data_IF_664286292922
#
_entry.id   IF_664286292922
#
_cell.length_a   1.000
_cell.length_b   1.000
_cell.length_c   1.000
_cell.angle_alpha   90.00
_cell.angle_beta   90.00
_cell.angle_gamma   90.00
#
_symmetry.space_group_name_H-M   'P 1'
#
loop_
_entity.id
_entity.type
_entity.pdbx_description
1 polymer ?
#
# COMPACT_ATOMS: atom_id res chain seq x y z
N UNK A 1 -36.25 -17.18 97.10
CA UNK A 1 -37.33 -16.39 97.24
C UNK A 1 -37.19 -14.97 96.60
N UNK A 2 -37.28 -14.03 95.73
CA UNK A 2 -38.09 -13.61 95.63
C UNK A 2 -37.96 -12.22 95.97
N UNK A 3 -36.84 -11.07 95.08
CA UNK A 3 -37.20 -9.38 94.76
C UNK A 3 -37.60 -8.50 95.86
N UNK A 4 -36.34 -7.83 95.76
CA UNK A 4 -36.93 -6.16 95.49
C UNK A 4 -36.29 -5.32 95.07
N UNK A 5 -36.54 -4.45 94.15
CA UNK A 5 -36.19 -3.07 93.15
C UNK A 5 -35.72 -2.12 94.81
N UNK A 6 -34.89 -1.77 94.78
CA UNK A 6 -34.22 -0.30 94.72
C UNK A 6 -34.15 0.56 93.83
N UNK A 7 -34.69 1.72 93.53
CA UNK A 7 -34.49 2.79 92.81
C UNK A 7 -33.28 3.18 92.11
N UNK A 8 -33.39 3.42 90.62
CA UNK A 8 -32.22 3.78 90.29
C UNK A 8 -32.19 5.51 90.61
N UNK A 9 -31.96 6.09 91.49
CA UNK A 9 -31.70 7.82 91.73
C UNK A 9 -30.69 7.75 92.41
N UNK A 10 -29.66 9.04 92.91
CA UNK A 10 -28.54 9.52 93.38
C UNK A 10 -27.04 8.76 93.47
N UNK A 11 -26.65 8.14 92.01
CA UNK A 11 -25.03 8.60 91.68
C UNK A 11 -25.39 9.88 90.44
N UNK A 12 -24.49 11.04 91.04
CA UNK A 12 -25.00 11.90 90.17
C UNK A 12 -23.90 11.76 88.80
N UNK A 13 -24.47 11.39 87.74
CA UNK A 13 -23.70 11.18 86.62
C UNK A 13 -22.48 12.33 86.17
N UNK A 14 -21.11 12.26 86.26
CA UNK A 14 -20.31 13.32 86.12
C UNK A 14 -20.33 13.11 84.32
N UNK A 15 -20.56 13.91 83.54
CA UNK A 15 -20.03 13.99 82.03
C UNK A 15 -18.50 13.70 81.97
N UNK A 16 -17.74 13.11 80.71
CA UNK A 16 -16.16 13.03 81.23
C UNK A 16 -15.98 14.51 80.91
N UNK A 17 -15.23 15.25 81.75
CA UNK A 17 -14.52 16.44 81.41
C UNK A 17 -13.37 16.33 80.80
N UNK A 18 -13.66 16.80 79.26
CA UNK A 18 -12.69 16.63 78.63
C UNK A 18 -12.79 16.22 76.97
N UNK A 19 -12.76 16.69 75.41
CA UNK A 19 -12.27 16.19 74.74
C UNK A 19 -11.46 14.81 74.44
N UNK A 20 -12.50 14.00 74.74
CA UNK A 20 -12.08 12.97 74.44
C UNK A 20 -11.24 12.51 73.54
N UNK A 21 -10.22 13.13 73.04
CA UNK A 21 -9.67 12.61 71.21
C UNK A 21 -9.26 11.65 71.37
N UNK A 22 -10.70 10.62 70.49
CA UNK A 22 -10.89 9.50 69.91
C UNK A 22 -9.66 9.04 69.25
N UNK A 23 -8.96 8.35 68.98
CA UNK A 23 -7.58 8.57 68.03
C UNK A 23 -7.96 7.56 67.14
N UNK A 24 -8.63 7.85 66.36
CA UNK A 24 -9.38 7.35 65.23
C UNK A 24 -8.41 5.89 64.26
N UNK A 25 -7.57 6.69 64.39
CA UNK A 25 -6.45 5.26 63.66
C UNK A 25 -6.22 4.40 64.48
N UNK A 26 -6.61 3.90 65.68
CA UNK A 26 -6.71 3.15 66.64
C UNK A 26 -8.23 2.26 66.60
N UNK A 27 -9.23 2.61 65.43
CA UNK A 27 -10.57 2.35 65.93
C UNK A 27 -10.43 1.39 64.42
N UNK A 28 -10.93 0.12 64.98
CA UNK A 28 -11.22 -1.11 63.84
C UNK A 28 -11.83 -1.01 62.13
N UNK A 29 -12.61 -0.31 62.22
CA UNK A 29 -13.67 0.32 61.50
C UNK A 29 -13.15 1.06 60.81
N UNK A 30 -11.65 2.30 61.13
CA UNK A 30 -11.50 3.22 60.46
C UNK A 30 -10.29 2.77 59.86
N UNK A 31 -9.58 1.52 60.63
CA UNK A 31 -8.44 0.64 59.65
C UNK A 31 -9.08 0.04 58.20
N UNK A 32 -10.08 -0.51 58.58
CA UNK A 32 -10.50 -1.37 57.29
C UNK A 32 -11.15 -0.21 56.17
N UNK A 33 -11.86 0.69 57.08
CA UNK A 33 -12.22 2.00 55.96
C UNK A 33 -11.09 1.97 54.84
N UNK A 34 -10.42 2.80 55.41
CA UNK A 34 -8.56 3.30 54.74
C UNK A 34 -8.11 2.21 54.22
N UNK A 35 -7.84 0.71 54.86
CA UNK A 35 -7.36 -0.33 53.74
C UNK A 35 -8.52 -0.52 52.15
N UNK A 36 -9.43 -0.45 52.63
CA UNK A 36 -10.75 -0.39 50.93
C UNK A 36 -10.15 0.75 50.50
N UNK A 37 -10.51 1.78 50.77
CA UNK A 37 -10.08 3.05 50.33
C UNK A 37 -8.94 2.97 49.46
N UNK A 38 -7.81 2.50 49.75
CA UNK A 38 -5.68 2.22 49.85
C UNK A 38 -6.42 1.42 48.60
N UNK A 39 -7.16 0.28 48.62
CA UNK A 39 -7.19 -0.73 47.58
C UNK A 39 -7.85 -0.48 46.51
N UNK A 40 -9.12 0.31 46.68
CA UNK A 40 -10.00 1.21 45.84
C UNK A 40 -9.51 1.99 44.71
N UNK A 41 -8.41 2.96 45.36
CA UNK A 41 -7.41 4.11 44.60
C UNK A 41 -6.35 3.33 43.93
N UNK A 42 -5.66 1.91 44.35
CA UNK A 42 -4.83 1.42 44.15
C UNK A 42 -5.02 0.54 42.57
N UNK A 43 -6.95 -0.09 42.83
CA UNK A 43 -7.13 -0.38 41.81
C UNK A 43 -7.54 0.25 40.40
N UNK A 44 -8.25 1.87 40.92
CA UNK A 44 -8.78 2.55 39.93
C UNK A 44 -7.13 3.21 39.52
N UNK A 45 -5.94 3.30 40.05
CA UNK A 45 -4.60 3.23 39.32
C UNK A 45 -4.29 2.54 38.35
N UNK A 46 -3.94 1.48 38.82
CA UNK A 46 -4.26 0.03 37.88
C UNK A 46 -4.50 0.13 36.79
N UNK A 47 -5.77 0.40 36.85
CA UNK A 47 -7.08 0.72 35.34
C UNK A 47 -6.81 1.82 34.59
N UNK A 48 -6.70 2.95 35.24
CA UNK A 48 -5.69 3.90 34.56
C UNK A 48 -4.18 3.80 33.84
N UNK A 49 -3.51 3.19 34.38
CA UNK A 49 -1.68 3.18 34.38
C UNK A 49 -1.45 1.65 33.90
N UNK A 50 -2.11 0.79 33.80
CA UNK A 50 -1.94 -0.60 32.67
C UNK A 50 -3.10 -0.19 32.00
N UNK A 51 -2.21 -0.34 30.20
CA UNK A 51 -3.06 -0.32 29.73
C UNK A 51 -3.59 -1.47 28.94
N UNK A 52 -4.78 -1.53 29.28
CA UNK A 52 -5.47 -3.10 28.55
C UNK A 52 -5.70 -3.10 27.39
N UNK A 53 -4.82 -3.54 26.84
CA UNK A 53 -4.77 -3.81 25.15
C UNK A 53 -6.24 -4.16 24.44
N UNK A 54 -7.03 -4.85 25.30
CA UNK A 54 -8.59 -5.04 24.96
C UNK A 54 -9.36 -3.73 25.37
N UNK A 55 -9.09 -2.73 25.43
CA UNK A 55 -9.90 -1.07 25.64
C UNK A 55 -9.09 0.15 24.92
N UNK A 56 -8.00 -0.56 24.53
CA UNK A 56 -7.48 0.06 23.02
C UNK A 56 -8.80 0.20 21.94
N UNK A 57 -9.22 0.72 21.45
CA UNK A 57 -10.24 1.02 20.20
C UNK A 57 -9.53 1.53 19.43
N UNK A 58 -8.85 0.10 18.58
CA UNK A 58 -8.50 -0.01 16.97
C UNK A 58 -9.22 1.14 16.61
N UNK A 59 -9.35 2.41 16.32
CA UNK A 59 -9.53 3.74 15.49
C UNK A 59 -9.37 3.02 14.02
N UNK A 60 -10.09 1.96 13.26
CA UNK A 60 -9.90 2.20 11.95
C UNK A 60 -9.65 3.06 11.24
N UNK A 61 -8.73 3.67 10.08
CA UNK A 61 -8.41 4.49 9.28
C UNK A 61 -9.46 4.26 8.76
N UNK A 62 -10.03 6.07 9.08
CA UNK A 62 -11.24 6.50 8.49
C UNK A 62 -11.14 6.66 7.47
N UNK A 63 -11.93 6.30 6.24
CA UNK A 63 -12.14 6.48 4.60
C UNK A 63 -12.70 7.30 4.51
N UNK A 64 -12.25 8.42 3.27
CA UNK A 64 -13.08 9.46 2.91
C UNK A 64 -12.46 8.99 1.06
N UNK A 65 -14.14 8.78 0.58
CA UNK A 65 -14.17 8.51 -0.91
C UNK A 65 -13.96 9.65 -1.50
N UNK A 66 -13.70 10.10 -2.66
CA UNK A 66 -13.49 11.11 -3.40
C UNK A 66 -13.83 10.87 -5.03
N UNK A 67 -14.85 11.92 -5.25
CA UNK A 67 -15.28 12.28 -6.65
C UNK A 67 -14.48 13.22 -7.34
N UNK A 68 -13.95 13.04 -7.93
CA UNK A 68 -12.77 13.83 -8.93
C UNK A 68 -14.07 15.07 -10.11
N UNK A 69 -15.09 14.69 -10.25
CA UNK A 69 -16.02 14.94 -11.20
C UNK A 69 -16.59 15.94 -10.92
N UNK A 70 -17.01 15.89 -9.82
CA UNK A 70 -18.29 16.74 -8.92
C UNK A 70 -17.23 18.26 -8.46
N UNK A 71 -15.93 18.62 -8.92
CA UNK A 71 -15.53 19.80 -8.75
C UNK A 71 -15.10 20.04 -7.20
N UNK A 72 -15.51 19.52 -6.31
CA UNK A 72 -15.80 19.51 -5.03
C UNK A 72 -14.48 18.30 -4.44
N UNK A 73 -13.96 18.70 -3.53
CA UNK A 73 -13.12 17.98 -2.46
C UNK A 73 -13.30 17.96 -1.05
N UNK A 74 -13.56 17.11 -0.32
CA UNK A 74 -14.39 17.03 1.08
C UNK A 74 -13.20 17.60 1.48
N UNK A 75 -13.51 18.41 2.93
CA UNK A 75 -12.73 19.79 3.36
C UNK A 75 -11.55 18.59 4.05
N UNK A 76 -12.14 17.13 4.68
CA UNK A 76 -11.01 16.52 5.46
C UNK A 76 -9.61 16.09 4.27
N UNK A 77 -9.71 16.91 2.95
CA UNK A 77 -8.64 16.11 2.27
C UNK A 77 -8.24 17.13 2.08
N UNK A 78 -6.69 17.37 2.13
CA UNK A 78 -5.83 17.88 2.05
C UNK A 78 -5.47 18.49 0.82
N UNK A 79 -5.56 19.83 -0.46
CA UNK A 79 -4.90 19.38 -1.38
C UNK A 79 -3.94 20.85 -1.39
N UNK A 80 -2.98 19.99 -2.22
CA UNK A 80 -1.32 20.97 -2.20
C UNK A 80 -1.19 21.00 -3.65
N UNK A 81 -1.27 22.31 -4.73
CA UNK A 81 -1.17 22.73 -5.56
C UNK A 81 0.34 22.38 -6.06
N UNK A 82 0.95 22.37 -7.13
CA UNK A 82 2.08 22.49 -7.74
C UNK A 82 2.25 23.41 -9.29
N UNK A 83 2.55 24.25 -9.72
CA UNK A 83 2.81 24.37 -11.08
C UNK A 83 3.81 23.42 -11.79
N UNK A 84 3.28 23.18 -12.86
CA UNK A 84 4.60 21.95 -13.45
C UNK A 84 5.61 22.95 -14.61
N UNK A 85 4.17 23.27 -15.37
CA UNK A 85 5.07 24.24 -16.71
C UNK A 85 3.75 25.87 -16.77
N UNK A 86 3.81 26.37 -17.64
CA UNK A 86 3.07 27.43 -18.32
C UNK A 86 1.82 26.88 -18.27
N UNK A 87 0.74 25.78 -18.58
CA UNK A 87 0.01 25.10 -19.23
C UNK A 87 -0.52 23.94 -18.04
N UNK A 88 0.05 23.26 -17.40
CA UNK A 88 -0.26 22.32 -16.72
C UNK A 88 0.08 22.56 -15.10
N UNK A 89 -0.85 22.16 -14.27
CA UNK A 89 -0.70 22.14 -12.76
C UNK A 89 -1.25 20.79 -12.15
N UNK A 90 -0.38 20.69 -11.44
CA UNK A 90 -0.66 19.07 -10.14
C UNK A 90 -1.17 19.25 -9.32
N UNK A 91 -2.29 18.99 -8.43
CA UNK A 91 -2.66 19.03 -7.55
C UNK A 91 -2.49 17.65 -6.79
N UNK A 92 -1.97 17.47 -5.63
CA UNK A 92 -1.65 16.61 -4.19
C UNK A 92 -2.68 16.60 -3.47
N UNK A 93 -3.70 15.11 -3.00
CA UNK A 93 -4.46 14.84 -2.64
C UNK A 93 -4.21 13.95 -1.49
N UNK A 94 -3.69 14.58 -0.28
CA UNK A 94 -3.96 13.63 0.84
C UNK A 94 -4.86 14.03 2.31
N UNK A 95 -4.83 13.66 3.21
CA UNK A 95 -5.88 13.62 4.45
C UNK A 95 -4.96 14.37 4.89
N UNK A 96 -6.18 15.16 6.28
CA UNK A 96 -5.84 16.35 7.43
C UNK A 96 -4.87 15.77 8.00
N UNK A 97 -5.55 14.70 8.79
CA UNK A 97 -5.13 13.73 9.81
C UNK A 97 -4.35 12.26 9.69
N UNK A 98 -3.58 12.09 10.30
CA UNK A 98 -3.00 10.66 10.38
C UNK A 98 -4.19 9.89 10.08
N UNK A 99 -4.93 9.56 11.03
CA UNK A 99 -5.94 8.25 11.17
C UNK A 99 -6.96 8.68 10.23
N UNK A 100 -6.51 9.25 8.73
CA UNK A 100 -7.78 9.08 7.61
C UNK A 100 -6.84 9.04 6.68
N UNK A 101 -7.66 8.30 5.29
CA UNK A 101 -6.92 8.24 4.24
C UNK A 101 -8.01 8.47 3.91
N UNK A 102 -7.85 8.64 1.96
CA UNK A 102 -8.30 8.15 0.77
C UNK A 102 -9.03 7.11 0.50
N UNK A 103 -10.36 6.83 0.26
CA UNK A 103 -11.20 5.75 -0.03
C UNK A 103 -11.01 5.82 -1.63
N UNK A 104 -12.41 5.39 -1.75
CA UNK A 104 -12.39 5.06 -3.20
C UNK A 104 -12.27 6.45 -4.00
N UNK A 105 -11.67 6.58 -5.42
CA UNK A 105 -11.59 7.99 -6.18
C UNK A 105 -12.26 7.86 -7.47
N UNK A 106 -13.31 8.66 -7.54
CA UNK A 106 -14.34 8.46 -9.09
C UNK A 106 -13.70 9.65 -9.98
N UNK A 107 -13.24 9.32 -11.25
CA UNK A 107 -12.99 10.00 -12.24
C UNK A 107 -13.53 9.57 -13.45
N UNK A 108 -14.00 10.72 -14.28
CA UNK A 108 -14.88 10.24 -15.48
C UNK A 108 -15.75 8.90 -15.39
N UNK A 109 -15.17 7.99 -16.29
CA UNK A 109 -16.15 6.84 -15.98
C UNK A 109 -15.76 5.77 -14.94
N UNK A 110 -14.42 6.13 -14.43
CA UNK A 110 -13.79 4.84 -13.44
C UNK A 110 -13.94 5.33 -11.92
N UNK A 111 -14.02 4.18 -11.59
CA UNK A 111 -13.93 4.41 -9.47
C UNK A 111 -13.02 3.53 -9.16
N UNK A 112 -11.88 4.02 -8.75
CA UNK A 112 -10.75 2.98 -8.23
C UNK A 112 -11.01 2.53 -6.97
N UNK A 113 -11.26 1.66 -6.47
CA UNK A 113 -11.72 0.83 -4.98
C UNK A 113 -10.43 0.78 -4.19
N UNK A 114 -11.15 1.05 -2.97
CA UNK A 114 -9.52 1.03 -2.41
C UNK A 114 -8.97 -0.26 -2.18
N UNK A 115 -7.94 -1.00 -2.15
CA UNK A 115 -7.64 -2.64 -1.58
C UNK A 115 -7.22 -2.46 -0.21
N UNK A 116 -8.18 -3.85 0.21
CA UNK A 116 -8.94 -3.84 1.64
C UNK A 116 -7.10 -4.09 2.19
N UNK A 117 -6.05 -4.37 2.12
CA UNK A 117 -4.78 -4.57 2.74
C UNK A 117 -4.11 -2.49 2.36
N UNK A 118 -4.87 -2.03 1.86
CA UNK A 118 -4.27 -0.60 1.36
C UNK A 118 -4.10 -0.08 2.99
N UNK A 119 -3.43 0.58 3.37
CA UNK A 119 -2.63 0.92 4.71
C UNK A 119 -3.01 2.67 4.31
N UNK A 120 -2.36 3.25 3.54
CA UNK A 120 -2.93 4.57 2.98
C UNK A 120 -2.33 4.75 1.48
N UNK A 121 -3.74 5.91 0.94
CA UNK A 121 -3.94 6.11 -0.38
C UNK A 121 -3.70 7.87 -0.60
N UNK A 122 -2.67 7.84 -1.54
CA UNK A 122 -2.27 8.93 -1.83
C UNK A 122 -2.55 9.61 -3.41
N UNK A 123 -3.24 10.92 -3.86
CA UNK A 123 -3.40 10.82 -5.19
C UNK A 123 -2.59 12.03 -5.76
N UNK A 124 -2.36 12.21 -7.01
CA UNK A 124 -1.58 13.16 -7.73
C UNK A 124 -2.71 13.12 -8.99
N UNK A 125 -3.19 14.44 -9.42
CA UNK A 125 -4.20 14.95 -10.28
C UNK A 125 -3.59 16.12 -10.86
N UNK A 126 -3.39 15.63 -12.53
CA UNK A 126 -3.02 16.81 -13.44
C UNK A 126 -3.67 17.57 -13.97
N UNK A 127 -4.10 18.54 -13.93
CA UNK A 127 -5.50 19.61 -14.83
C UNK A 127 -4.10 20.28 -15.86
N UNK A 128 -4.97 20.93 -16.83
CA UNK A 128 -4.48 21.45 -18.26
C UNK A 128 -5.32 22.84 -17.48
N UNK A 129 -4.20 24.06 -17.35
CA UNK A 129 -4.88 25.24 -16.67
C UNK A 129 -6.36 26.22 -17.06
N UNK A 130 -6.32 25.67 -18.52
CA UNK A 130 -7.64 26.37 -19.16
C UNK A 130 -8.89 25.12 -19.39
N UNK A 131 -9.19 24.31 -18.46
CA UNK A 131 -10.11 23.17 -18.49
C UNK A 131 -10.34 22.28 -17.33
N UNK A 132 -11.01 23.48 -16.20
CA UNK A 132 -11.10 23.05 -14.69
C UNK A 132 -12.16 21.94 -14.28
N UNK A 133 -12.08 20.98 -15.15
CA UNK A 133 -13.53 20.04 -15.19
C UNK A 133 -13.12 18.79 -15.18
N UNK A 134 -12.01 18.24 -15.59
CA UNK A 134 -11.84 16.66 -15.60
C UNK A 134 -10.04 16.87 -15.80
N UNK A 135 -9.38 16.17 -14.93
CA UNK A 135 -7.99 15.78 -14.85
C UNK A 135 -7.79 15.23 -16.04
N UNK A 136 -6.45 15.80 -16.82
CA UNK A 136 -6.01 15.16 -18.32
C UNK A 136 -5.36 13.46 -17.33
N UNK A 137 -4.67 14.18 -16.41
CA UNK A 137 -4.20 12.29 -15.73
C UNK A 137 -4.04 12.13 -13.95
N UNK A 138 -4.54 11.35 -13.65
CA UNK A 138 -4.99 10.77 -12.30
C UNK A 138 -3.54 9.39 -11.81
N UNK A 139 -3.16 9.77 -10.87
CA UNK A 139 -2.04 8.69 -10.19
C UNK A 139 -2.88 8.73 -8.81
N UNK A 140 -2.59 7.40 -8.43
CA UNK A 140 -3.20 6.82 -7.49
C UNK A 140 -1.74 6.07 -6.53
N UNK A 141 -1.68 6.62 -5.19
CA UNK A 141 -0.47 5.42 -4.71
C UNK A 141 -0.97 4.87 -3.34
N UNK A 142 -1.25 3.75 -3.76
CA UNK A 142 -1.37 3.15 -2.50
C UNK A 142 -0.55 2.40 -1.77
N UNK A 143 -0.31 2.82 -0.44
CA UNK A 143 0.86 2.23 0.49
C UNK A 143 0.50 1.26 1.36
N UNK A 144 1.64 0.19 1.24
CA UNK A 144 1.35 -1.27 1.70
C UNK A 144 2.39 -1.33 2.69
N UNK A 145 2.48 -2.23 3.84
CA UNK A 145 3.60 -2.56 4.41
C UNK A 145 4.56 -3.68 3.60
N UNK A 146 5.49 -2.18 3.06
CA UNK A 146 6.66 -3.04 2.15
C UNK A 146 6.45 -2.40 0.71
N UNK A 147 5.33 -2.51 0.42
CA UNK A 147 5.25 -1.75 -1.06
C UNK A 147 4.42 -0.34 -1.02
N UNK A 148 4.89 -0.34 -2.34
CA UNK A 148 4.17 1.29 -2.69
C UNK A 148 3.97 1.04 -4.08
N UNK A 149 2.23 0.77 -4.65
CA UNK A 149 2.03 0.61 -5.77
C UNK A 149 1.00 2.32 -6.58
N UNK A 150 1.58 2.20 -7.52
CA UNK A 150 1.02 3.26 -8.12
C UNK A 150 0.27 3.24 -10.07
N UNK A 151 -0.67 3.42 -9.83
CA UNK A 151 -1.79 3.06 -10.90
C UNK A 151 -2.09 4.73 -11.98
N UNK A 152 -2.01 4.44 -12.70
CA UNK A 152 -1.68 5.94 -13.62
C UNK A 152 -2.74 5.99 -14.38
N UNK A 153 -3.72 6.96 -14.58
CA UNK A 153 -5.08 7.24 -15.29
C UNK A 153 -4.43 7.97 -16.23
N UNK A 154 -5.57 7.89 -17.53
CA UNK A 154 -5.15 9.11 -18.48
C UNK A 154 -6.24 9.47 -19.30
N UNK A 155 -7.04 10.38 -19.05
CA UNK A 155 -7.68 11.23 -19.94
C UNK A 155 -7.95 10.95 -21.96
N UNK A 156 -9.26 10.16 -22.27
CA UNK A 156 -9.15 10.09 -23.73
C UNK A 156 -8.84 11.47 -24.35
N UNK A 157 -8.67 11.40 -25.50
CA UNK A 157 -8.11 12.77 -26.54
C UNK A 157 -10.58 13.17 -27.17
N UNK A 158 -10.67 11.81 -27.19
CA UNK A 158 -11.80 11.99 -27.68
C UNK A 158 -13.02 12.01 -26.89
N UNK A 159 -12.87 11.50 -26.34
CA UNK A 159 -13.69 11.56 -24.75
C UNK A 159 -13.44 11.95 -23.47
N UNK A 160 -13.73 13.23 -23.47
CA UNK A 160 -12.95 13.68 -22.35
C UNK A 160 -13.69 13.06 -20.97
N UNK A 161 -14.61 12.46 -20.56
CA UNK A 161 -14.89 11.22 -19.72
C UNK A 161 -14.68 9.98 -19.53
N UNK A 162 -14.06 9.57 -20.49
CA UNK A 162 -13.36 7.86 -20.29
C UNK A 162 -11.76 8.00 -19.77
N UNK A 163 -11.30 7.40 -19.32
CA UNK A 163 -10.13 7.20 -18.46
C UNK A 163 -9.58 5.97 -18.81
N UNK A 164 -8.37 5.53 -18.78
CA UNK A 164 -7.59 4.16 -19.49
C UNK A 164 -6.34 3.91 -18.58
N UNK A 165 -6.59 3.02 -17.71
CA UNK A 165 -5.29 2.72 -17.10
C UNK A 165 -4.10 2.51 -17.65
N UNK A 166 -3.07 3.43 -18.28
CA UNK A 166 -2.40 3.36 -19.53
C UNK A 166 -0.92 2.37 -19.18
N UNK A 167 -0.60 2.99 -17.33
CA UNK A 167 0.65 2.30 -17.12
C UNK A 167 -0.05 2.17 -14.88
N UNK A 168 0.66 1.13 -14.60
CA UNK A 168 1.06 1.38 -13.04
C UNK A 168 2.61 0.74 -12.92
N UNK A 169 2.98 1.26 -11.57
CA UNK A 169 4.12 0.09 -11.56
C UNK A 169 4.38 -0.12 -9.81
N UNK A 170 4.65 -1.27 -9.13
CA UNK A 170 4.56 -1.60 -8.23
C UNK A 170 6.17 -1.62 -6.90
N UNK A 171 6.66 -0.95 -6.30
CA UNK A 171 7.66 -0.38 -6.16
C UNK A 171 7.98 -1.17 -4.70
N UNK A 172 8.19 -2.60 -4.75
CA UNK A 172 9.12 -3.23 -3.24
C UNK A 172 10.23 -2.38 -2.32
N UNK A 173 9.94 -2.62 -1.20
CA UNK A 173 10.39 -2.14 -0.12
C UNK A 173 10.93 -3.52 0.86
N UNK A 174 12.40 -3.25 0.99
CA UNK A 174 12.67 -4.50 1.36
C UNK A 174 13.20 -4.37 3.13
N UNK A 175 11.72 -4.67 3.37
CA UNK A 175 11.74 -4.37 5.25
C UNK A 175 12.72 -5.44 6.09
N UNK A 176 13.14 -5.08 7.24
CA UNK A 176 13.50 -6.32 7.85
C UNK A 176 12.32 -6.86 8.44
N UNK A 177 11.97 -8.54 8.59
CA UNK A 177 11.19 -8.44 8.65
C UNK A 177 11.47 -9.93 9.76
N UNK A 178 10.32 -10.31 10.92
CA UNK A 178 10.55 -10.66 11.87
C UNK A 178 10.27 -12.28 11.24
N UNK A 179 9.05 -12.77 10.21
CA UNK A 179 8.62 -13.79 10.19
C UNK A 179 8.46 -14.38 8.77
N UNK A 180 8.81 -15.31 7.99
CA UNK A 180 8.65 -15.44 6.53
C UNK A 180 6.81 -16.29 6.13
N UNK A 181 6.00 -15.70 5.23
CA UNK A 181 4.77 -15.55 4.96
C UNK A 181 5.25 -16.61 4.14
N UNK A 182 4.75 -18.12 4.15
CA UNK A 182 4.32 -19.08 3.01
C UNK A 182 3.32 -18.76 2.44
N UNK A 183 2.98 -18.92 1.00
CA UNK A 183 2.21 -18.97 -0.17
C UNK A 183 2.01 -19.85 -1.02
N UNK A 184 0.61 -20.41 -0.96
CA UNK A 184 0.13 -21.27 -1.78
C UNK A 184 -0.75 -20.64 -2.80
N UNK A 185 -0.80 -20.62 -3.95
CA UNK A 185 -2.08 -19.77 -4.51
C UNK A 185 -2.64 -20.42 -5.89
N UNK A 186 -3.47 -19.70 -6.74
CA UNK A 186 -3.72 -19.94 -8.08
C UNK A 186 -3.64 -18.65 -9.03
N UNK A 187 -2.79 -18.95 -9.98
CA UNK A 187 -2.77 -17.82 -11.15
C UNK A 187 -3.76 -16.76 -11.55
N UNK A 188 -5.21 -17.44 -11.51
CA UNK A 188 -6.37 -16.80 -11.12
C UNK A 188 -6.44 -16.02 -10.34
N UNK A 189 -6.85 -15.81 -8.70
CA UNK A 189 -6.15 -15.07 -7.19
C UNK A 189 -5.04 -14.68 -7.29
N UNK A 190 -4.07 -14.90 -7.82
CA UNK A 190 -2.41 -13.72 -7.94
C UNK A 190 -2.99 -12.79 -8.92
N UNK A 191 -3.65 -13.06 -10.34
CA UNK A 191 -4.14 -11.91 -11.09
C UNK A 191 -5.22 -10.75 -10.58
N UNK A 192 -6.33 -11.81 -9.96
CA UNK A 192 -7.24 -10.90 -10.04
C UNK A 192 -7.64 -11.24 -8.35
N UNK A 193 -7.79 -11.74 -7.34
CA UNK A 193 -8.28 -11.41 -6.03
C UNK A 193 -7.84 -10.13 -5.01
N UNK A 194 -7.71 -10.15 -4.05
CA UNK A 194 -7.17 -9.25 -3.64
C UNK A 194 -6.48 -10.17 -1.80
N UNK A 195 -4.88 -10.35 -2.29
CA UNK A 195 -4.20 -11.06 -1.61
C UNK A 195 -3.03 -10.23 -0.47
N UNK A 196 -3.22 -10.39 1.12
CA UNK A 196 -1.93 -9.95 1.29
C UNK A 196 -0.59 -10.15 0.91
N UNK A 197 0.34 -8.98 1.04
CA UNK A 197 1.36 -8.84 0.05
C UNK A 197 1.69 -9.46 -1.50
N UNK A 198 0.71 -9.56 -1.91
CA UNK A 198 0.55 -9.84 -2.91
C UNK A 198 0.36 -8.40 -4.10
N UNK A 199 1.03 -7.81 -5.05
CA UNK A 199 1.11 -6.55 -5.60
C UNK A 199 0.66 -6.91 -7.01
N UNK A 200 0.33 -5.52 -7.59
CA UNK A 200 0.34 -6.15 -9.19
C UNK A 200 0.04 -4.92 -9.73
N UNK A 201 1.00 -4.88 -11.35
CA UNK A 201 1.17 -4.05 -12.17
C UNK A 201 0.65 -4.65 -13.23
N UNK A 202 0.37 -3.06 -14.01
CA UNK A 202 -0.23 -3.86 -15.40
C UNK A 202 -0.42 -2.69 -16.68
N UNK A 203 -0.06 -3.04 -17.54
CA UNK A 203 -0.14 -2.01 -18.91
C UNK A 203 -0.64 -2.18 -20.13
N UNK A 204 -1.72 -1.13 -21.00
CA UNK A 204 -2.27 -1.44 -21.81
C UNK A 204 -1.16 -1.02 -22.46
N UNK A 205 -1.34 -2.16 -23.81
CA UNK A 205 -0.10 -1.38 -24.93
C UNK A 205 -1.17 -1.01 -26.40
N UNK A 206 -0.42 -0.62 -26.88
CA UNK A 206 -1.24 0.29 -27.82
C UNK A 206 -1.79 -0.78 -29.02
N UNK A 207 -1.34 -1.82 -29.14
CA UNK A 207 -2.15 -2.62 -30.02
C UNK A 207 -3.52 -3.59 -29.11
N UNK A 208 -3.95 -3.14 -27.94
CA UNK A 208 -4.74 -3.51 -26.98
C UNK A 208 -4.48 -4.58 -26.12
N UNK A 209 -3.58 -5.55 -26.40
CA UNK A 209 -2.94 -6.53 -25.24
C UNK A 209 -2.28 -5.82 -23.82
N UNK A 210 -3.04 -6.75 -22.74
CA UNK A 210 -2.52 -6.04 -21.06
C UNK A 210 -1.25 -7.17 -21.46
N UNK A 211 -0.42 -5.93 -20.36
CA UNK A 211 0.44 -6.67 -19.36
C UNK A 211 0.04 -7.38 -18.12
N UNK A 212 0.23 -8.18 -17.70
CA UNK A 212 -0.10 -7.72 -16.17
C UNK A 212 1.26 -8.56 -15.33
N UNK A 213 1.43 -7.90 -14.22
CA UNK A 213 2.79 -8.41 -13.21
C UNK A 213 2.39 -8.52 -11.92
N UNK A 214 2.57 -9.81 -11.21
CA UNK A 214 2.54 -9.99 -9.63
C UNK A 214 4.05 -9.83 -9.42
N UNK A 215 3.95 -9.66 -8.18
CA UNK A 215 5.15 -9.20 -7.09
C UNK A 215 4.48 -9.88 -6.01
N UNK A 216 5.41 -9.76 -5.19
CA UNK A 216 5.03 -10.44 -3.84
C UNK A 216 6.33 -9.53 -2.89
N UNK A 217 5.76 -9.20 -1.71
CA UNK A 217 6.46 -8.99 -0.56
C UNK A 217 7.95 -9.31 -0.39
N UNK A 218 9.11 -8.55 0.02
CA UNK A 218 10.18 -9.26 -0.10
C UNK A 218 10.42 -10.58 1.24
N UNK A 219 9.06 -11.04 2.01
CA UNK A 219 9.01 -11.53 3.13
C UNK A 219 8.40 -12.98 2.92
N UNK A 220 7.60 -12.77 1.76
CA UNK A 220 6.51 -13.88 0.98
C UNK A 220 7.65 -15.07 0.05
N UNK A 221 7.65 -16.25 1.29
CA UNK A 221 7.81 -17.09 0.55
C UNK A 221 6.71 -17.80 -0.44
N UNK A 222 6.76 -17.84 -1.79
CA UNK A 222 5.82 -18.59 -2.56
C UNK A 222 6.36 -20.12 -2.82
N UNK A 223 5.38 -21.34 -2.27
CA UNK A 223 6.18 -22.95 -2.27
C UNK A 223 5.25 -23.52 -3.83
N UNK A 224 4.07 -22.77 -4.15
CA UNK A 224 3.93 -23.83 -5.22
C UNK A 224 2.49 -22.61 -5.94
N UNK A 225 2.58 -22.71 -6.80
CA UNK A 225 1.59 -21.87 -8.10
C UNK A 225 1.07 -22.78 -8.88
N UNK A 226 -0.58 -22.62 -8.79
CA UNK A 226 -1.28 -23.49 -9.54
C UNK A 226 -2.24 -22.39 -10.70
N UNK A 227 -1.17 -23.47 -12.13
CA UNK A 227 -1.85 -22.79 -13.41
C UNK A 227 -2.79 -23.92 -13.95
N UNK A 228 -4.09 -23.93 -13.68
CA UNK A 228 -4.59 -24.85 -14.59
C UNK A 228 -4.41 -26.01 -13.60
N UNK A 229 -4.55 -27.06 -14.29
CA UNK A 229 -4.00 -28.73 -13.65
C UNK A 229 -2.75 -28.83 -13.12
N UNK A 230 -1.88 -27.66 -13.59
CA UNK A 230 -0.43 -27.78 -13.77
C UNK A 230 -0.05 -27.24 -12.40
N UNK A 231 1.13 -27.62 -11.66
CA UNK A 231 1.38 -27.27 -10.54
C UNK A 231 3.13 -27.27 -10.81
N UNK A 232 3.42 -25.64 -10.26
CA UNK A 232 4.80 -25.36 -10.51
C UNK A 232 5.53 -25.06 -8.90
N UNK A 233 6.04 -26.19 -8.55
CA UNK A 233 6.69 -25.72 -7.46
C UNK A 233 8.19 -24.65 -7.13
N UNK A 234 8.00 -23.79 -6.94
CA UNK A 234 8.46 -22.89 -6.34
C UNK A 234 10.29 -23.24 -5.71
N UNK A 235 11.65 -23.15 -6.34
CA UNK A 235 12.58 -23.62 -5.51
C UNK A 235 13.02 -22.73 -4.55
N UNK A 236 13.43 -23.21 -3.36
CA UNK A 236 13.45 -22.70 -2.06
C UNK A 236 14.36 -21.49 -1.97
N UNK A 237 15.56 -21.75 -3.47
CA UNK A 237 16.62 -20.82 -3.42
C UNK A 237 15.73 -19.69 -4.42
N UNK A 238 14.56 -19.85 -4.84
CA UNK A 238 14.33 -18.20 -5.50
C UNK A 238 13.24 -17.42 -4.66
N UNK A 239 13.94 -16.57 -3.78
CA UNK A 239 13.39 -15.83 -2.33
C UNK A 239 11.84 -15.03 -3.02
N UNK A 240 12.03 -14.54 -4.25
CA UNK A 240 10.88 -13.58 -4.56
C UNK A 240 10.64 -14.27 -5.81
N UNK A 241 9.29 -14.44 -6.82
CA UNK A 241 8.27 -14.69 -7.90
C UNK A 241 7.85 -13.62 -8.25
N UNK A 242 8.32 -13.26 -10.10
CA UNK A 242 7.45 -12.39 -10.35
C UNK A 242 6.56 -13.19 -11.61
N UNK A 243 5.21 -13.20 -11.13
CA UNK A 243 4.36 -13.59 -12.41
C UNK A 243 4.28 -12.54 -13.55
N UNK A 244 4.49 -12.72 -14.81
CA UNK A 244 4.08 -11.74 -15.82
C UNK A 244 2.46 -12.62 -16.74
N UNK A 245 1.85 -12.21 -17.19
CA UNK A 245 0.81 -12.40 -18.09
C UNK A 245 0.63 -11.39 -18.79
N UNK A 246 0.36 -11.85 -20.65
CA UNK A 246 0.04 -11.21 -21.30
C UNK A 246 -1.35 -11.31 -21.98
N UNK A 247 -2.25 -11.02 -21.68
CA UNK A 247 -3.86 -11.08 -22.10
C UNK A 247 -3.91 -10.50 -23.26
N UNK A 248 -4.70 -11.17 -23.79
CA UNK A 248 -4.61 -10.94 -25.73
C UNK A 248 -6.32 -11.25 -25.65
N UNK A 249 -6.76 -10.03 -25.34
CA UNK A 249 -8.34 -9.64 -25.32
C UNK A 249 -9.14 -10.17 -26.56
N UNK A 250 -8.77 -10.21 -27.57
CA UNK A 250 -9.38 -10.57 -28.76
C UNK A 250 -9.70 -11.84 -29.08
N UNK A 251 -8.50 -12.59 -28.22
CA UNK A 251 -8.67 -14.05 -28.86
C UNK A 251 -9.28 -14.99 -27.33
N UNK A 252 -9.27 -14.28 -26.24
CA UNK A 252 -9.57 -14.68 -24.52
C UNK A 252 -8.71 -15.33 -24.18
N UNK A 253 -7.33 -15.20 -25.07
CA UNK A 253 -6.01 -16.36 -24.15
C UNK A 253 -5.31 -15.23 -22.97
N UNK A 254 -4.43 -15.95 -22.23
CA UNK A 254 -3.54 -15.54 -21.62
C UNK A 254 -2.55 -16.05 -21.73
N UNK A 255 -1.04 -15.52 -21.51
CA UNK A 255 -0.32 -16.15 -21.97
C UNK A 255 1.01 -15.75 -20.13
N UNK A 256 1.17 -17.01 -19.66
CA UNK A 256 1.39 -16.84 -18.47
C UNK A 256 3.66 -17.16 -18.01
N UNK A 257 4.04 -16.64 -17.48
CA UNK A 257 5.12 -17.30 -17.29
C UNK A 257 5.95 -16.20 -15.82
N UNK A 258 6.76 -17.48 -15.32
CA UNK A 258 6.75 -17.29 -13.56
C UNK A 258 8.53 -17.04 -13.72
N UNK A 259 9.13 -15.89 -13.72
CA UNK A 259 10.17 -15.57 -13.14
C UNK A 259 11.13 -15.30 -11.75
N UNK A 260 12.37 -15.46 -11.41
CA UNK A 260 13.28 -15.57 -10.42
C UNK A 260 12.90 -13.68 -10.10
N UNK A 261 12.70 -13.12 -8.97
CA UNK A 261 12.50 -11.67 -8.83
C UNK A 261 14.49 -11.64 -8.73
N UNK A 262 15.69 -12.11 -8.22
CA UNK A 262 16.42 -11.78 -8.53
C UNK A 262 17.67 -12.64 -10.24
N UNK A 263 16.74 -12.60 -11.30
CA UNK A 263 16.99 -12.76 -12.24
C UNK A 263 16.24 -12.75 -13.48
N UNK A 264 16.59 -12.57 -14.34
CA UNK A 264 15.71 -12.55 -15.82
C UNK A 264 15.05 -14.14 -16.62
N UNK A 265 15.93 -14.56 -16.01
CA UNK A 265 15.54 -16.34 -16.13
C UNK A 265 13.93 -16.91 -15.66
N UNK A 266 13.29 -17.48 -16.57
CA UNK A 266 12.22 -18.05 -16.58
C UNK A 266 12.38 -19.40 -15.06
N UNK A 267 11.84 -19.33 -14.10
CA UNK A 267 12.20 -20.62 -12.94
C UNK A 267 12.03 -21.87 -13.75
N UNK A 268 11.15 -22.04 -14.53
CA UNK A 268 10.98 -22.90 -14.81
C UNK A 268 11.15 -23.99 -16.86
N UNK A 269 11.78 -23.01 -17.06
CA UNK A 269 11.72 -22.65 -18.79
C UNK A 269 10.21 -22.24 -19.58
N UNK A 270 9.50 -22.79 -18.71
CA UNK A 270 7.99 -22.81 -19.46
C UNK A 270 7.27 -21.86 -19.92
N UNK A 271 6.22 -21.70 -20.85
CA UNK A 271 5.48 -20.46 -21.24
C UNK A 271 4.28 -21.37 -20.85
N UNK A 272 3.13 -21.35 -19.54
CA UNK A 272 1.82 -21.33 -20.27
C UNK A 272 0.51 -20.33 -20.56
N UNK A 273 -0.20 -21.46 -21.49
CA UNK A 273 -1.63 -20.73 -22.24
C UNK A 273 -2.57 -20.85 -21.05
N UNK A 274 -3.81 -20.05 -21.07
CA UNK A 274 -4.82 -20.32 -20.52
C UNK A 274 -5.99 -19.44 -21.43
N UNK A 275 -7.01 -20.21 -21.34
CA UNK A 275 -8.21 -19.66 -22.07
C UNK A 275 -9.07 -18.70 -21.02
N UNK A 276 -9.77 -17.67 -21.35
CA UNK A 276 -10.34 -16.75 -20.09
C UNK A 276 -11.05 -17.60 -19.80
N UNK A 277 -11.91 -18.69 -20.48
CA UNK A 277 -13.21 -18.75 -20.36
C UNK A 277 -13.17 -20.37 -19.09
N UNK A 278 -12.02 -21.03 -19.35
CA UNK A 278 -11.72 -22.61 -18.91
C UNK A 278 -10.46 -22.22 -18.07
N UNK A 279 -10.26 -21.86 -16.88
CA UNK A 279 -9.10 -21.51 -15.47
C UNK A 279 -8.84 -22.70 -15.41
N UNK A 280 -9.36 -23.76 -15.50
CA UNK A 280 -8.78 -25.07 -14.93
C UNK A 280 -7.84 -26.05 -15.79
N UNK A 281 -7.67 -25.74 -17.22
CA UNK A 281 -6.85 -26.09 -17.92
C UNK A 281 -5.50 -25.02 -18.47
N UNK A 282 -4.61 -25.06 -18.24
CA UNK A 282 -3.30 -24.98 -18.67
C UNK A 282 -2.93 -25.71 -20.03
N UNK A 283 -2.04 -24.90 -20.69
CA UNK A 283 -1.54 -25.62 -22.12
C UNK A 283 -0.16 -25.38 -21.99
N UNK A 284 0.91 -26.26 -22.33
CA UNK A 284 2.58 -25.76 -21.84
C UNK A 284 3.17 -25.73 -23.23
N UNK A 285 3.98 -24.87 -23.50
CA UNK A 285 4.60 -24.33 -24.88
C UNK A 285 4.14 -24.54 -25.70
N UNK A 286 4.49 -24.05 -26.93
CA UNK A 286 4.17 -23.55 -28.52
C UNK A 286 3.06 -24.78 -28.68
N UNK A 287 3.32 -25.78 -27.86
CA UNK A 287 2.84 -27.24 -28.52
C UNK A 287 1.32 -27.17 -28.03
N UNK A 288 0.83 -26.80 -26.49
CA UNK A 288 0.14 -26.05 -26.02
C UNK A 288 -0.83 -25.24 -26.27
N UNK A 289 0.17 -24.30 -27.17
CA UNK A 289 -0.81 -23.22 -27.29
C UNK A 289 -1.38 -23.58 -28.86
N UNK A 290 -1.28 -24.42 -29.47
CA UNK A 290 -1.64 -24.98 -31.14
C UNK A 290 -2.85 -25.87 -30.40
N UNK A 291 -2.21 -26.54 -29.36
CA UNK A 291 -3.83 -27.29 -28.36
C UNK A 291 -4.86 -26.85 -28.58
N UNK A 292 -4.34 -25.43 -27.68
CA UNK A 292 -5.54 -24.66 -27.10
C UNK A 292 -6.37 -24.02 -27.99
N UNK A 293 -5.23 -23.39 -29.25
CA UNK A 293 -6.10 -22.79 -30.33
C UNK A 293 -7.07 -23.56 -31.24
N UNK A 294 -6.50 -24.75 -31.57
CA UNK A 294 -8.07 -26.39 -31.88
C UNK A 294 -8.48 -26.41 -31.47
N UNK A 295 -8.65 -26.38 -29.61
CA UNK A 295 -9.32 -26.60 -29.03
C UNK A 295 -10.73 -26.01 -28.93
N UNK A 296 -10.42 -24.82 -28.79
CA UNK A 296 -11.51 -23.33 -28.70
C UNK A 296 -11.72 -23.11 -30.28
N UNK A 297 -10.84 -23.60 -31.50
CA UNK A 297 -11.95 -22.57 -32.93
C UNK A 297 -11.08 -21.64 -33.06
N UNK A 298 -10.09 -21.05 -32.17
CA UNK A 298 -9.54 -19.74 -32.17
C UNK A 298 -8.55 -19.83 -33.98
N UNK A 299 -8.94 -19.14 -34.56
CA UNK A 299 -8.03 -18.66 -35.94
C UNK A 299 -7.33 -17.23 -35.43
N UNK A 300 -6.05 -17.86 -35.84
CA UNK A 300 -4.68 -16.85 -35.31
C UNK A 300 -4.50 -16.64 -37.08
N UNK A 301 -4.11 -15.38 -37.54
CA UNK A 301 -3.81 -15.37 -38.86
C UNK A 301 -2.03 -15.55 -38.44
N UNK A 302 -1.49 -15.18 -39.34
CA UNK A 302 0.29 -16.08 -39.17
C UNK A 302 0.88 -14.65 -38.82
N UNK A 303 0.37 -13.58 -39.62
CA UNK A 303 0.92 -12.28 -38.46
C UNK A 303 0.73 -11.61 -37.18
N UNK A 304 0.01 -12.02 -36.91
CA UNK A 304 -0.89 -11.62 -35.60
C UNK A 304 0.05 -12.36 -34.48
N UNK A 305 1.42 -11.56 -34.43
CA UNK A 305 2.05 -11.68 -32.83
C UNK A 305 0.74 -11.75 -31.96
N UNK A 306 0.97 -12.82 -31.35
CA UNK A 306 -0.12 -12.87 -30.19
C UNK A 306 0.16 -12.42 -29.15
N UNK A 307 1.57 -12.37 -28.65
CA UNK A 307 1.39 -11.85 -26.97
C UNK A 307 2.93 -10.74 -27.37
N UNK A 308 3.42 -10.10 -27.96
CA UNK A 308 3.77 -9.13 -28.45
C UNK A 308 3.12 -7.72 -28.26
N UNK A 309 3.88 -6.61 -27.43
CA UNK A 309 3.42 -5.71 -26.27
C UNK A 309 4.19 -4.50 -27.17
N UNK A 310 3.49 -3.65 -27.60
CA UNK A 310 3.83 -2.80 -27.87
C UNK A 310 3.29 -1.59 -26.96
N UNK A 311 4.39 -0.73 -26.93
CA UNK A 311 4.07 0.21 -25.31
C UNK A 311 3.46 1.56 -26.23
N UNK A 312 2.71 2.18 -25.54
CA UNK A 312 2.29 3.61 -25.74
C UNK A 312 3.79 4.22 -25.40
N UNK A 313 3.94 4.83 -26.16
CA UNK A 313 5.56 6.03 -25.67
C UNK A 313 4.42 7.12 -25.67
N UNK A 314 4.47 8.02 -24.54
CA UNK A 314 4.43 9.18 -24.47
C UNK A 314 5.41 10.13 -24.94
N UNK A 315 5.10 11.21 -25.99
CA UNK A 315 5.97 11.82 -26.37
C UNK A 315 6.83 13.13 -25.45
N UNK A 316 5.84 13.52 -24.77
CA UNK A 316 6.02 14.87 -23.60
C UNK A 316 6.74 14.00 -22.78
N UNK A 317 7.49 13.56 -22.43
CA UNK A 317 8.07 12.58 -20.98
C UNK A 317 9.54 13.61 -20.79
N UNK A 318 9.09 14.88 -19.95
CA UNK A 318 9.88 15.56 -18.90
C UNK A 318 11.18 14.92 -17.98
N UNK A 319 12.51 14.33 -18.45
CA UNK A 319 13.14 13.56 -17.58
C UNK A 319 13.90 14.98 -16.68
N UNK A 320 13.52 14.73 -15.21
CA UNK A 320 13.92 16.28 -14.10
C UNK A 320 15.08 15.62 -13.25
N UNK A 321 15.61 16.27 -13.24
CA UNK A 321 17.53 16.10 -12.28
C UNK A 321 16.99 16.11 -11.11
N UNK A 322 17.24 15.22 -9.97
CA UNK A 322 17.53 15.78 -8.23
C UNK A 322 18.51 15.39 -8.09
N UNK A 323 18.79 16.72 -7.64
CA UNK A 323 19.93 17.06 -6.75
C UNK A 323 19.93 17.04 -5.43
N UNK A 324 20.15 16.38 -4.20
CA UNK A 324 20.28 16.63 -3.05
C UNK A 324 18.77 16.03 -2.60
N UNK A 325 18.61 15.00 -1.64
CA UNK A 325 17.47 14.39 -1.34
C UNK A 325 16.63 15.40 -0.20
N UNK A 326 17.68 16.45 0.43
CA UNK A 326 17.51 17.06 1.41
C UNK A 326 16.15 18.64 0.40
N UNK A 327 16.50 18.52 -0.56
CA UNK A 327 16.10 19.62 -1.14
C UNK A 327 15.64 19.26 -2.82
N UNK A 328 14.42 18.94 -2.91
CA UNK A 328 13.90 18.82 -4.09
C UNK A 328 14.09 19.92 -5.13
N UNK A 329 14.68 19.75 -6.53
CA UNK A 329 14.36 20.83 -7.47
C UNK A 329 13.14 21.15 -7.76
N UNK A 330 12.69 22.76 -8.27
CA UNK A 330 11.31 23.17 -7.55
C UNK A 330 10.66 22.09 -8.66
N UNK A 331 11.00 21.12 -9.48
CA UNK A 331 9.88 20.28 -10.30
C UNK A 331 10.08 19.32 -9.78
N UNK A 332 11.26 18.81 -9.44
CA UNK A 332 10.71 17.09 -8.88
C UNK A 332 9.73 17.59 -7.52
N UNK A 333 8.85 16.39 -7.29
CA UNK A 333 8.10 15.91 -6.42
C UNK A 333 8.18 14.81 -5.36
N UNK A 334 7.93 15.52 -4.07
CA UNK A 334 8.00 13.74 -3.13
C UNK A 334 6.55 14.32 -2.37
N UNK A 335 6.60 13.12 -1.42
CA UNK A 335 5.63 12.38 -0.57
C UNK A 335 5.92 11.85 0.30
N UNK A 336 5.74 12.42 1.71
CA UNK A 336 6.19 11.42 3.08
C UNK A 336 4.94 10.91 3.12
N UNK A 337 5.11 9.58 3.61
CA UNK A 337 3.75 9.14 4.71
C UNK A 337 4.67 8.13 5.61
N UNK A 338 3.35 7.65 6.57
CA UNK A 338 3.67 7.18 7.64
C UNK A 338 2.77 5.67 7.61
N UNK A 339 3.19 4.20 7.38
CA UNK A 339 2.78 3.34 7.32
C UNK A 339 3.55 2.28 8.24
N UNK A 340 2.76 1.60 9.04
CA UNK A 340 3.23 0.64 10.55
C UNK A 340 4.20 0.96 10.85
N UNK A 341 4.54 2.01 11.74
CA UNK A 341 5.72 2.20 12.43
C UNK A 341 7.14 2.65 11.30
N UNK A 342 6.81 2.71 10.24
CA UNK A 342 7.68 2.96 8.96
C UNK A 342 7.10 4.52 8.10
N UNK A 343 8.29 5.26 8.62
CA UNK A 343 7.98 6.71 7.23
C UNK A 343 8.82 6.24 6.10
N UNK A 344 8.10 6.73 5.15
CA UNK A 344 8.41 6.30 3.72
C UNK A 344 8.58 7.88 3.33
N UNK A 345 9.41 8.09 2.18
CA UNK A 345 9.81 9.17 1.54
C UNK A 345 9.70 8.80 0.00
N UNK A 346 8.73 9.35 -0.69
CA UNK A 346 8.97 8.70 -2.34
C UNK A 346 9.09 10.21 -2.76
N UNK A 347 10.06 9.79 -3.81
CA UNK A 347 10.68 11.42 -5.18
C UNK A 347 10.41 10.58 -6.13
N UNK A 348 9.84 11.53 -6.87
CA UNK A 348 9.23 11.23 -8.56
C UNK A 348 9.44 12.52 -8.99
N UNK A 349 9.37 12.07 -10.76
CA UNK A 349 8.57 13.50 -11.45
C UNK A 349 7.94 13.81 -11.65
N UNK A 350 7.38 14.75 -12.45
CA UNK A 350 6.03 14.93 -12.98
C UNK A 350 5.33 13.33 -13.27
N UNK A 351 4.28 14.31 -14.41
CA UNK A 351 3.20 13.10 -14.74
C UNK A 351 3.52 11.64 -14.95
N UNK A 352 4.72 11.64 -15.73
CA UNK A 352 5.77 10.21 -16.03
C UNK A 352 6.51 10.03 -14.99
N UNK A 353 6.83 10.21 -13.84
CA UNK A 353 7.84 9.96 -12.86
C UNK A 353 8.69 9.17 -13.57
N UNK A 354 9.90 10.00 -14.48
CA UNK A 354 10.92 9.90 -15.14
C UNK A 354 11.82 10.83 -14.37
N UNK A 355 12.62 10.33 -12.88
CA UNK A 355 13.72 11.27 -12.65
C UNK A 355 14.96 10.83 -13.64
N UNK A 356 15.90 11.65 -13.55
CA UNK A 356 16.61 11.98 -14.88
C UNK A 356 18.51 11.55 -13.74
N UNK A 357 19.60 12.64 -14.35
CA UNK A 357 20.54 12.01 -13.10
C UNK A 357 20.16 12.69 -12.14
N UNK A 358 20.57 11.55 -11.17
CA UNK A 358 20.94 11.73 -9.06
C UNK A 358 21.90 11.66 -9.01
N UNK A 359 22.60 12.71 -8.32
CA UNK A 359 23.27 12.97 -7.47
C UNK A 359 23.15 12.98 -5.80
N UNK A 360 22.86 11.55 -5.24
CA UNK A 360 23.12 11.56 -3.81
C UNK A 360 24.10 11.27 -2.91
N UNK A 361 24.15 11.47 -1.26
CA UNK A 361 25.19 11.30 -0.96
C UNK A 361 26.75 11.30 -1.38
N UNK A 362 26.77 11.98 -2.20
CA UNK A 362 28.10 11.63 -3.56
C UNK A 362 28.02 10.49 -4.25
N UNK A 363 27.39 9.46 -4.42
CA UNK A 363 27.04 8.47 -5.15
C UNK A 363 26.00 9.37 -6.40
N UNK A 364 26.16 8.72 -8.22
CA UNK A 364 26.11 9.47 -9.17
C UNK A 364 25.32 8.01 -9.56
N UNK A 365 23.88 8.29 -9.63
CA UNK A 365 22.63 7.42 -10.62
C UNK A 365 22.37 8.19 -11.84
N UNK A 366 23.50 7.30 -12.75
CA UNK A 366 22.87 7.99 -14.17
C UNK A 366 21.31 7.85 -15.11
N UNK A 367 21.07 8.88 -15.93
CA UNK A 367 19.52 8.72 -15.93
C UNK A 367 19.82 7.41 -16.85
N UNK A 368 18.45 6.58 -16.89
CA UNK A 368 17.94 5.80 -18.21
C UNK A 368 17.42 6.27 -19.38
N UNK A 369 17.96 6.31 -20.53
CA UNK A 369 16.87 6.86 -21.80
C UNK A 369 15.97 5.78 -22.01
N UNK A 370 15.89 4.35 -21.27
CA UNK A 370 15.07 3.69 -22.10
C UNK A 370 14.05 3.50 -20.44
N UNK A 371 14.01 4.44 -19.52
CA UNK A 371 13.19 3.99 -18.27
C UNK A 371 11.66 4.31 -18.31
N UNK A 372 10.91 3.62 -18.47
CA UNK A 372 9.40 4.03 -18.36
C UNK A 372 8.81 4.29 -17.37
N UNK A 373 9.57 4.52 -15.94
CA UNK A 373 9.37 4.82 -14.38
C UNK A 373 10.37 4.84 -13.89
N UNK A 374 10.91 6.01 -12.82
CA UNK A 374 11.75 5.86 -12.21
C UNK A 374 11.55 6.63 -11.11
N UNK A 375 11.80 6.18 -10.00
CA UNK A 375 11.38 7.17 -8.24
C UNK A 375 12.72 6.88 -7.42
N UNK A 376 12.55 7.73 -6.49
CA UNK A 376 13.50 7.39 -5.02
C UNK A 376 12.70 7.25 -3.83
N UNK A 377 12.84 5.61 -3.85
CA UNK A 377 12.17 5.88 -2.13
C UNK A 377 13.26 5.51 -1.46
N UNK A 378 12.92 6.76 -0.51
CA UNK A 378 13.78 6.62 1.11
C UNK A 378 12.58 6.28 2.06
N UNK A 379 13.42 4.99 3.24
CA UNK A 379 12.59 4.52 4.61
C UNK A 379 13.18 4.58 5.72
N UNK A 380 12.47 4.37 6.65
CA UNK A 380 13.04 4.41 8.20
C UNK A 380 12.29 4.23 9.16
N UNK A 381 12.72 3.21 9.89
CA UNK A 381 11.68 2.78 10.98
C UNK A 381 11.36 4.24 12.39
N UNK A 382 10.33 4.44 12.57
CA UNK A 382 9.99 5.70 13.31
C UNK A 382 10.95 5.77 14.79
N UNK A 383 10.93 6.43 15.05
CA UNK A 383 12.10 7.02 16.41
C UNK A 383 12.85 6.07 16.33
N UNK A 384 13.92 5.80 14.78
CA UNK A 384 15.40 5.51 14.65
C UNK A 384 16.03 6.33 14.32
N UNK A 385 17.24 6.35 15.46
CA UNK A 385 18.33 7.49 14.97
C UNK A 385 18.95 6.81 14.04
N UNK A 386 19.00 5.76 12.90
CA UNK A 386 19.67 4.97 12.13
C UNK A 386 19.43 6.03 10.91
N UNK A 387 20.55 5.75 9.95
CA UNK A 387 20.27 6.89 8.60
C UNK A 387 19.22 6.24 7.92
N UNK A 388 18.25 7.10 7.16
CA UNK A 388 17.78 6.60 6.18
C UNK A 388 17.92 5.64 5.38
N UNK A 389 16.92 4.17 5.13
CA UNK A 389 17.43 3.43 4.19
C UNK A 389 17.06 4.22 2.77
N UNK A 390 17.56 3.79 1.63
CA UNK A 390 16.67 3.25 0.57
C UNK A 390 17.39 3.21 -0.66
N UNK A 391 16.63 3.16 -2.01
CA UNK A 391 17.14 2.80 -3.53
C UNK A 391 16.30 3.69 -4.60
N UNK A 392 16.84 3.21 -5.60
CA UNK A 392 16.45 4.36 -6.66
C UNK A 392 16.18 3.26 -7.55
N UNK A 393 14.73 3.09 -8.05
CA UNK A 393 14.05 1.85 -8.47
C UNK A 393 13.69 2.40 -10.25
N UNK A 394 14.28 2.01 -11.08
CA UNK A 394 13.87 1.94 -13.02
C UNK A 394 13.44 0.99 -13.36
N UNK A 395 12.07 0.79 -14.02
CA UNK A 395 11.56 0.56 -14.75
C UNK A 395 11.70 0.39 -15.97
N UNK A 396 12.25 -0.81 -16.82
CA UNK A 396 12.06 -1.07 -18.30
C UNK A 396 11.30 -2.32 -18.46
N UNK A 397 10.15 -1.92 -19.10
CA UNK A 397 9.50 -2.82 -19.76
C UNK A 397 9.08 -4.21 -18.85
N UNK A 398 8.62 -4.16 -17.61
CA UNK A 398 8.59 -5.38 -16.90
C UNK A 398 9.51 -5.72 -15.92
N UNK A 399 10.29 -5.30 -16.02
CA UNK A 399 11.72 -5.22 -15.74
C UNK A 399 12.20 -3.96 -14.32
N UNK A 400 12.38 -4.64 -13.37
CA UNK A 400 12.63 -3.18 -12.64
C UNK A 400 14.11 -3.95 -12.01
N UNK A 401 15.03 -2.28 -11.68
CA UNK A 401 16.48 -2.61 -11.57
C UNK A 401 16.28 -1.28 -10.02
N UNK A 402 16.81 -2.30 -9.26
CA UNK A 402 16.83 -1.88 -7.82
C UNK A 402 18.36 -1.34 -7.23
N UNK A 403 18.79 -0.18 -7.15
CA UNK A 403 20.08 0.56 -7.14
C UNK A 403 20.40 0.73 -5.64
N UNK A 404 20.69 0.23 -4.50
CA UNK A 404 20.54 0.96 -3.46
C UNK A 404 21.38 1.90 -3.29
N UNK A 405 20.71 3.08 -2.32
CA UNK A 405 21.39 4.37 -2.03
C UNK A 405 22.19 3.77 -0.37
N UNK A 406 23.31 4.17 -0.60
CA UNK A 406 24.24 3.82 0.55
C UNK A 406 23.46 4.99 1.69
N UNK A 407 24.53 4.68 3.22
CA UNK A 407 24.19 5.60 4.23
C UNK A 407 25.50 6.86 3.86
#
# INVERSE_FOLDING_TARGET
MSTRDVRIGDIPWVPPTGPGIVNVSKMRSFRVLNLVAFITVTISLIVVFIPFEGLRVKRDIDRISINLNDGLIPYLVKLAPKKIDENHTALYLSTTFANQSIGDVTFGDKTVELPSYCKIRFVAVYIDTNAMKTPRFVNIYDFFVGAIKVAKYVRSDSNPEKYDNFDSSTYLIPLPVTSTIKLKAKVYELLYGDIEHVFRASFVGSNGKTLHEVFTSTNVEVEEIQIGQEKVVIPTSAKSIVLRAIESSAQNIIQIALFSSEGQEKLDGKDFYVHKDDWSKAYVNEAGLKDMLKEYNIAVKSENDLFTLNRIIISDGLTLPAQNIHEPSLLTSSHDEVVDGWTYKIFFGDLHHILGHLNINGASFNSSPAAVDRVVILYNKNDSKDPPQGFVCTKHDGNYLYEKIKP
#
